data_IF_369747029163
#
_entry.id   IF_369747029163
#
_cell.length_a   1.000
_cell.length_b   1.000
_cell.length_c   1.000
_cell.angle_alpha   90.00
_cell.angle_beta   90.00
_cell.angle_gamma   90.00
#
_symmetry.space_group_name_H-M   'P 1'
#
loop_
_entity.id
_entity.type
_entity.pdbx_description
1 polymer ?
#
# COMPACT_ATOMS: atom_id res chain seq x y z
N UNK A 1 5.90 -2.84 -24.46
CA UNK A 1 7.16 -2.07 -23.90
C UNK A 1 8.04 -3.04 -23.20
N UNK A 2 9.50 -2.71 -22.87
CA UNK A 2 10.06 -3.32 -22.07
C UNK A 2 9.90 -2.63 -20.45
N UNK A 3 9.92 -4.25 -19.82
CA UNK A 3 9.80 -3.59 -18.30
C UNK A 3 11.38 -3.05 -17.94
N UNK A 4 12.61 -3.19 -18.85
CA UNK A 4 13.46 -2.52 -18.31
C UNK A 4 13.74 -0.91 -19.30
N UNK A 5 12.58 -1.05 -19.46
CA UNK A 5 12.23 0.89 -19.87
C UNK A 5 12.67 1.35 -18.56
N UNK A 6 11.56 0.93 -17.85
CA UNK A 6 11.50 1.72 -16.43
C UNK A 6 13.16 1.25 -15.41
N UNK A 7 13.88 1.11 -15.56
CA UNK A 7 14.92 1.11 -14.87
C UNK A 7 15.54 2.28 -14.58
N UNK A 8 15.99 2.37 -13.66
CA UNK A 8 17.10 3.85 -13.33
C UNK A 8 18.27 2.98 -11.84
N UNK A 9 19.25 4.09 -11.86
CA UNK A 9 20.29 3.73 -10.73
C UNK A 9 19.64 4.67 -9.49
N UNK A 10 19.04 2.96 -8.64
CA UNK A 10 18.74 3.82 -7.42
C UNK A 10 20.25 3.30 -6.17
N UNK A 11 20.76 4.12 -5.43
CA UNK A 11 21.61 3.82 -3.87
C UNK A 11 21.21 3.01 -3.29
N UNK A 12 21.58 1.74 -2.71
CA UNK A 12 20.80 1.53 -1.47
C UNK A 12 20.61 2.37 -0.63
N UNK A 13 22.00 3.57 -0.45
CA UNK A 13 21.75 4.45 0.34
C UNK A 13 20.15 5.50 0.77
N UNK A 14 19.70 5.77 -0.38
CA UNK A 14 18.91 6.37 -0.25
C UNK A 14 16.99 5.74 -0.14
N UNK A 15 17.16 4.31 0.43
CA UNK A 15 15.87 3.75 0.51
C UNK A 15 15.48 3.86 2.43
N UNK A 16 14.81 4.69 2.95
CA UNK A 16 14.67 4.72 4.12
C UNK A 16 14.42 3.82 4.80
N UNK A 17 15.27 3.61 5.70
CA UNK A 17 14.54 2.15 6.73
C UNK A 17 13.71 2.03 7.75
N UNK A 18 13.80 3.38 8.44
CA UNK A 18 12.96 4.66 9.64
C UNK A 18 12.22 5.48 8.74
N UNK A 19 11.04 5.33 9.22
CA UNK A 19 10.41 6.66 9.33
C UNK A 19 10.81 7.93 9.47
N UNK A 20 10.67 8.82 9.44
CA UNK A 20 11.01 10.47 9.32
C UNK A 20 11.10 10.67 11.31
N UNK A 21 11.95 11.23 11.81
CA UNK A 21 11.49 11.48 13.45
C UNK A 21 10.23 12.51 13.41
N UNK A 22 9.88 13.18 12.76
CA UNK A 22 8.77 13.61 12.72
C UNK A 22 8.01 13.56 11.75
N UNK A 23 6.65 13.35 11.44
CA UNK A 23 5.72 13.14 10.82
C UNK A 23 5.56 14.49 9.87
N UNK A 24 5.33 13.82 9.05
CA UNK A 24 5.35 15.66 8.15
C UNK A 24 5.83 16.60 7.72
N UNK A 25 7.49 16.30 8.50
CA UNK A 25 8.83 16.55 8.03
C UNK A 25 9.28 16.04 6.75
N UNK A 26 8.42 15.11 5.49
CA UNK A 26 9.54 14.70 4.58
C UNK A 26 9.13 15.87 3.32
N UNK A 27 10.17 15.99 2.37
CA UNK A 27 10.37 16.41 1.44
C UNK A 27 9.11 15.88 0.40
N UNK A 28 8.95 17.27 -0.39
CA UNK A 28 8.11 16.80 -1.45
C UNK A 28 8.36 17.23 -2.98
N UNK A 29 8.52 16.57 -3.72
CA UNK A 29 8.71 16.57 -5.52
C UNK A 29 7.47 17.25 -6.00
N UNK A 30 7.28 18.25 -6.51
CA UNK A 30 5.83 18.71 -7.10
C UNK A 30 6.61 18.20 -8.66
N UNK A 31 5.69 17.52 -9.75
CA UNK A 31 5.78 17.18 -10.79
C UNK A 31 4.91 17.99 -11.76
N UNK A 32 4.63 18.86 -12.35
CA UNK A 32 3.44 19.16 -13.31
C UNK A 32 3.64 18.69 -14.80
N UNK A 33 2.39 18.06 -15.03
CA UNK A 33 2.50 17.49 -16.48
C UNK A 33 2.64 17.99 -17.75
N UNK A 34 2.27 19.56 -17.22
CA UNK A 34 2.80 20.54 -18.42
C UNK A 34 4.08 21.02 -18.66
N UNK A 35 4.76 20.42 -17.48
CA UNK A 35 6.20 20.72 -17.48
C UNK A 35 6.36 21.53 -16.32
N UNK A 36 7.88 21.15 -16.18
CA UNK A 36 8.35 21.46 -14.56
C UNK A 36 8.38 20.82 -13.35
N UNK A 37 9.62 20.89 -12.81
CA UNK A 37 9.68 20.10 -11.61
C UNK A 37 10.60 21.40 -10.41
N UNK A 38 9.39 20.69 -9.10
CA UNK A 38 9.69 21.99 -8.26
C UNK A 38 10.37 21.16 -7.04
N UNK A 39 11.03 21.46 -5.98
CA UNK A 39 11.69 20.86 -4.87
C UNK A 39 11.14 21.54 -3.81
N UNK A 40 9.94 21.02 -3.00
CA UNK A 40 9.61 21.75 -1.21
C UNK A 40 9.17 21.04 -0.60
N UNK A 41 8.76 21.22 1.08
CA UNK A 41 8.41 20.28 2.01
C UNK A 41 6.96 19.90 1.56
N UNK A 42 6.66 18.72 2.49
CA UNK A 42 5.63 18.03 2.39
C UNK A 42 4.32 18.74 3.26
N UNK A 43 5.01 19.71 4.07
CA UNK A 43 4.13 20.92 5.01
C UNK A 43 3.55 21.92 3.83
N UNK A 44 4.13 22.67 2.79
CA UNK A 44 3.56 23.37 1.76
C UNK A 44 2.67 22.80 0.38
N UNK A 45 2.69 21.66 0.64
CA UNK A 45 1.35 20.72 -0.04
C UNK A 45 -0.03 21.73 -0.25
N UNK A 46 -0.55 22.10 0.98
CA UNK A 46 -1.40 23.21 0.68
C UNK A 46 -1.46 24.15 -0.17
N UNK A 47 -0.39 24.44 -0.68
CA UNK A 47 -0.11 25.43 -1.70
C UNK A 47 -0.35 24.97 -3.32
N UNK A 48 -0.39 23.74 -3.70
CA UNK A 48 -0.64 23.10 -4.88
C UNK A 48 -2.32 22.56 -5.01
N UNK A 49 -2.84 22.60 -3.70
CA UNK A 49 -4.23 22.56 -4.05
C UNK A 49 -5.12 23.81 -4.02
N UNK A 50 -6.73 23.74 -4.80
CA UNK A 50 -8.21 24.94 -4.67
C UNK A 50 -8.78 24.63 -3.95
N UNK A 51 -9.47 25.25 -3.38
CA UNK A 51 -10.67 25.11 -2.83
C UNK A 51 -11.50 24.40 -3.63
N UNK A 52 -12.42 23.77 -3.26
CA UNK A 52 -13.36 22.00 -3.84
C UNK A 52 -12.23 21.59 -4.59
N UNK A 53 -11.03 21.31 -4.33
CA UNK A 53 -10.45 20.03 -4.58
C UNK A 53 -10.86 18.82 -3.80
N UNK A 54 -10.81 17.35 -4.07
CA UNK A 54 -11.21 16.48 -3.13
C UNK A 54 -9.89 15.50 -2.84
N UNK A 55 -9.45 15.23 -1.69
CA UNK A 55 -8.65 14.43 -1.67
C UNK A 55 -8.98 13.12 -1.10
N UNK A 56 -8.74 11.91 -1.80
CA UNK A 56 -9.25 11.06 -1.70
C UNK A 56 -7.88 9.59 -0.80
N UNK A 57 -8.10 9.13 0.28
CA UNK A 57 -7.24 8.36 0.62
C UNK A 57 -7.45 7.08 1.08
N UNK A 58 -6.87 6.49 1.18
CA UNK A 58 -7.14 4.60 1.74
C UNK A 58 -6.77 4.55 3.54
N UNK A 59 -8.33 4.58 4.16
CA UNK A 59 -8.05 4.05 5.39
C UNK A 59 -7.98 2.85 5.68
N UNK A 60 -7.11 2.33 5.20
CA UNK A 60 -7.16 0.40 5.40
C UNK A 60 -5.83 0.24 6.48
N UNK A 61 -5.98 -0.26 7.40
CA UNK A 61 -5.27 -0.84 8.65
C UNK A 61 -4.10 -1.78 8.64
N UNK A 62 -2.99 -1.78 9.07
CA UNK A 62 -2.04 -2.92 8.80
C UNK A 62 -2.45 -3.68 10.29
N UNK A 63 -2.76 -4.90 10.47
CA UNK A 63 -2.60 -5.66 11.36
C UNK A 63 -0.96 -6.27 11.41
N UNK A 64 -0.55 -7.14 12.86
CA UNK A 64 0.52 -7.45 13.04
C UNK A 64 0.51 -9.37 12.17
N UNK A 65 0.29 -9.27 10.82
CA UNK A 65 0.31 -10.73 10.15
C UNK A 65 1.47 -11.80 10.33
N UNK A 66 2.54 -11.25 10.62
CA UNK A 66 3.88 -11.76 10.59
C UNK A 66 3.75 -12.94 11.90
N UNK A 67 3.55 -14.17 11.45
CA UNK A 67 3.69 -15.05 12.95
C UNK A 67 5.16 -15.68 12.95
N UNK A 68 5.95 -15.73 13.45
CA UNK A 68 7.17 -16.21 14.16
C UNK A 68 7.18 -17.78 15.30
N UNK A 69 7.65 -18.43 14.55
CA UNK A 69 7.28 -19.80 15.22
C UNK A 69 8.16 -21.12 14.75
N UNK A 70 8.37 -22.21 15.53
CA UNK A 70 8.29 -23.40 15.17
C UNK A 70 7.94 -24.58 14.87
N UNK A 71 8.38 -25.50 14.29
CA UNK A 71 7.33 -26.61 13.02
C UNK A 71 7.27 -27.36 14.43
N UNK A 72 6.18 -28.35 14.58
CA UNK A 72 6.41 -29.51 15.74
C UNK A 72 6.20 -30.96 15.02
N UNK A 73 6.85 -32.18 15.14
CA UNK A 73 8.20 -32.20 16.33
C UNK A 73 9.61 -31.40 15.83
N UNK A 74 9.93 -31.33 14.82
CA UNK A 74 11.30 -30.70 14.15
C UNK A 74 12.18 -29.94 14.88
N UNK A 75 11.52 -28.94 15.55
CA UNK A 75 11.75 -27.71 16.14
C UNK A 75 12.39 -26.46 14.94
N UNK A 76 12.34 -26.35 13.81
CA UNK A 76 13.13 -25.83 12.66
C UNK A 76 12.08 -25.00 13.25
N UNK A 77 12.66 -23.70 12.33
CA UNK A 77 12.33 -22.16 12.54
C UNK A 77 11.18 -22.19 11.27
N UNK A 78 9.60 -21.51 11.53
CA UNK A 78 9.01 -21.22 10.18
C UNK A 78 8.44 -20.13 10.78
N UNK A 79 8.38 -19.24 9.76
CA UNK A 79 7.73 -17.69 9.28
C UNK A 79 6.31 -17.88 9.31
N UNK A 80 5.22 -17.48 9.59
CA UNK A 80 3.69 -17.40 8.59
C UNK A 80 3.49 -16.37 8.54
N UNK A 81 3.31 -15.32 7.06
CA UNK A 81 2.42 -13.98 6.67
C UNK A 81 0.76 -14.56 6.62
N UNK A 82 0.05 -14.28 7.42
CA UNK A 82 -1.52 -14.33 6.74
C UNK A 82 -1.60 -12.82 5.50
N UNK A 83 -2.18 -13.57 4.64
CA UNK A 83 -2.63 -12.74 3.82
C UNK A 83 -3.72 -12.58 3.44
N UNK A 84 -4.58 -13.23 3.80
CA UNK A 84 -6.36 -13.22 3.61
C UNK A 84 -7.22 -14.62 4.74
N UNK A 85 -7.78 -14.16 5.02
CA UNK A 85 -8.77 -14.78 5.91
C UNK A 85 -10.02 -15.66 5.11
N UNK A 86 -9.45 -16.63 5.11
CA UNK A 86 -10.99 -17.84 4.24
C UNK A 86 -11.98 -17.78 5.18
N UNK A 87 -11.77 -18.49 6.06
CA UNK A 87 -13.18 -18.97 7.25
C UNK A 87 -12.89 -19.04 8.66
N UNK A 88 -14.03 -19.36 9.08
CA UNK A 88 -13.80 -19.24 10.57
C UNK A 88 -11.70 -19.13 11.06
N UNK A 89 -10.91 -20.07 11.38
CA UNK A 89 -9.99 -20.34 11.71
C UNK A 89 -8.82 -20.81 10.59
N UNK A 90 -8.74 -20.80 9.43
CA UNK A 90 -8.34 -20.65 8.00
C UNK A 90 -7.79 -19.62 7.41
N UNK A 91 -6.58 -19.67 7.51
CA UNK A 91 -5.80 -18.39 6.56
C UNK A 91 -4.87 -18.61 5.28
N UNK A 92 -5.38 -18.20 4.30
CA UNK A 92 -4.00 -17.92 3.18
C UNK A 92 -3.25 -17.29 3.73
N UNK A 93 -1.84 -17.76 3.66
CA UNK A 93 -0.82 -17.49 4.70
C UNK A 93 0.43 -18.04 3.41
N UNK A 94 1.50 -16.66 3.20
CA UNK A 94 2.93 -17.03 2.93
C UNK A 94 3.64 -17.80 3.89
N UNK A 95 4.67 -19.17 3.45
CA UNK A 95 5.58 -19.93 4.76
C UNK A 95 6.67 -20.17 4.45
N UNK A 96 7.64 -19.57 5.50
CA UNK A 96 9.02 -20.07 5.16
C UNK A 96 9.34 -20.64 6.24
N UNK A 97 10.18 -21.56 5.83
CA UNK A 97 10.18 -22.09 4.77
C UNK A 97 9.32 -23.12 4.41
N UNK A 98 8.57 -22.84 3.32
CA UNK A 98 7.26 -23.34 2.93
C UNK A 98 7.50 -24.44 2.33
N UNK A 99 8.34 -25.16 1.36
CA UNK A 99 8.69 -26.50 0.45
C UNK A 99 8.77 -27.73 1.86
N UNK A 100 9.14 -27.59 3.21
CA UNK A 100 8.74 -28.30 3.86
C UNK A 100 7.56 -29.05 4.44
N UNK A 101 6.70 -27.73 4.50
CA UNK A 101 4.98 -28.36 5.09
C UNK A 101 4.10 -28.27 4.29
N UNK A 102 3.93 -29.60 4.24
CA UNK A 102 3.27 -30.43 3.81
C UNK A 102 2.12 -30.41 4.27
N UNK A 103 0.50 -30.87 3.68
CA UNK A 103 -0.40 -30.67 4.79
C UNK A 103 -0.23 -32.14 5.71
N UNK A 104 -0.86 -31.26 6.78
CA UNK A 104 -1.15 -32.24 8.08
C UNK A 104 0.26 -31.45 9.43
N UNK A 105 1.00 -30.86 8.14
CA UNK A 105 2.40 -30.39 9.24
C UNK A 105 1.61 -29.15 10.26
N UNK A 106 2.42 -29.54 11.34
CA UNK A 106 2.25 -28.48 12.52
C UNK A 106 2.92 -27.33 12.85
N UNK A 107 2.56 -26.33 13.66
CA UNK A 107 3.86 -25.76 13.54
C UNK A 107 2.85 -24.37 14.98
N UNK A 108 3.97 -23.75 15.98
CA UNK A 108 3.36 -23.12 17.07
C UNK A 108 4.00 -22.04 17.33
N UNK A 109 3.43 -20.93 17.37
CA UNK A 109 3.73 -19.35 17.67
C UNK A 109 3.14 -19.38 18.84
N UNK A 110 4.25 -18.85 19.62
CA UNK A 110 4.82 -18.38 20.94
C UNK A 110 5.10 -16.95 20.96
N UNK A 111 4.57 -16.02 21.98
CA UNK A 111 5.33 -14.85 22.21
C UNK A 111 4.28 -14.37 23.49
N UNK A 112 5.25 -13.81 24.67
CA UNK A 112 4.13 -13.28 25.65
C UNK A 112 3.28 -14.22 26.59
N UNK A 113 3.62 -15.48 26.26
CA UNK A 113 2.90 -16.36 27.02
C UNK A 113 1.72 -16.82 26.35
N UNK A 114 1.36 -16.12 25.21
CA UNK A 114 0.41 -16.57 24.32
C UNK A 114 0.62 -17.89 23.34
N UNK A 115 -0.18 -18.36 23.07
CA UNK A 115 0.00 -19.36 21.80
C UNK A 115 -0.75 -19.58 21.19
N UNK A 116 -0.64 -19.70 19.76
CA UNK A 116 -1.05 -19.98 18.16
C UNK A 116 -0.51 -21.31 18.00
N UNK A 117 -1.63 -22.08 17.84
CA UNK A 117 -1.11 -23.56 17.02
C UNK A 117 -1.53 -23.60 15.50
N UNK A 118 -0.80 -23.69 14.47
CA UNK A 118 -0.95 -23.39 13.67
C UNK A 118 -0.64 -25.24 12.89
N UNK A 119 -1.68 -25.79 11.74
CA UNK A 119 -2.43 -26.62 10.87
C UNK A 119 -2.10 -26.25 9.36
N UNK A 120 -1.26 -26.86 8.20
CA UNK A 120 -1.00 -26.70 7.45
C UNK A 120 -2.40 -27.58 6.40
N UNK A 121 -3.59 -27.06 6.31
CA UNK A 121 -4.49 -27.52 5.24
C UNK A 121 -4.10 -27.91 4.30
N UNK A 122 -3.80 -26.74 3.23
CA UNK A 122 -3.24 -27.47 1.65
C UNK A 122 -1.97 -26.90 1.64
N UNK A 123 -1.43 -27.17 0.10
CA UNK A 123 -0.48 -26.32 -0.73
C UNK A 123 -1.07 -25.58 -1.98
N UNK A 124 -0.80 -24.37 -1.89
CA UNK A 124 -0.71 -23.58 -2.91
C UNK A 124 0.48 -23.05 -3.67
N UNK A 125 0.71 -22.53 -5.18
CA UNK A 125 1.70 -22.07 -5.72
C UNK A 125 2.64 -21.47 -5.06
N UNK A 126 3.77 -21.19 -5.31
CA UNK A 126 4.55 -19.78 -4.53
C UNK A 126 4.84 -19.95 -3.18
N UNK A 127 4.96 -21.01 -2.48
CA UNK A 127 4.77 -21.00 -1.48
C UNK A 127 3.65 -20.91 -0.26
N UNK A 128 2.46 -20.62 -0.94
CA UNK A 128 1.16 -20.13 -0.09
C UNK A 128 0.79 -21.40 0.63
N UNK A 129 0.26 -20.81 1.81
CA UNK A 129 -0.39 -22.56 2.06
C UNK A 129 -1.79 -22.08 2.78
N UNK A 130 -2.87 -22.75 3.02
CA UNK A 130 -4.07 -22.97 4.07
C UNK A 130 -3.55 -23.00 5.04
N UNK A 131 -3.65 -22.60 6.06
CA UNK A 131 -3.53 -22.51 7.46
C UNK A 131 -4.53 -22.20 8.33
N UNK A 132 -4.72 -23.56 9.33
CA UNK A 132 -5.61 -23.57 10.20
C UNK A 132 -5.05 -22.79 11.70
N UNK A 133 -5.37 -21.96 12.06
CA UNK A 133 -4.49 -21.45 13.39
C UNK A 133 -5.62 -21.51 14.86
N UNK A 134 -5.18 -21.67 15.85
CA UNK A 134 -6.24 -22.51 17.00
C UNK A 134 -5.27 -21.74 18.14
N UNK A 135 -6.42 -20.96 19.09
CA UNK A 135 -5.32 -20.74 20.27
C UNK A 135 -6.70 -21.11 21.70
N UNK A 136 -6.12 -21.02 22.46
CA UNK A 136 -7.00 -21.61 24.10
C UNK A 136 -6.72 -20.20 24.58
N UNK A 137 -6.31 -18.98 24.10
CA UNK A 137 -6.52 -17.42 24.51
C UNK A 137 -7.89 -16.95 24.75
N UNK A 138 -7.93 -16.69 26.33
CA UNK A 138 -9.40 -16.10 26.42
C UNK A 138 -10.07 -15.06 25.52
N UNK A 139 -9.52 -13.74 25.02
CA UNK A 139 -9.16 -13.01 23.85
C UNK A 139 -9.80 -13.71 22.32
N UNK A 140 -9.29 -14.78 22.22
CA UNK A 140 -9.99 -15.53 20.62
C UNK A 140 -8.54 -15.04 20.00
N UNK A 141 -8.89 -15.72 19.06
CA UNK A 141 -7.06 -15.90 17.73
C UNK A 141 -7.55 -14.32 17.28
N UNK A 142 -8.22 -13.29 16.82
CA UNK A 142 -7.70 -11.90 16.15
C UNK A 142 -7.04 -11.28 17.72
N UNK A 143 -7.46 -11.57 18.78
CA UNK A 143 -6.60 -11.01 20.14
C UNK A 143 -5.14 -11.61 20.49
N UNK A 144 -4.92 -12.71 19.96
CA UNK A 144 -3.72 -13.25 20.01
C UNK A 144 -2.68 -13.12 18.91
N UNK A 145 -3.37 -12.96 17.66
CA UNK A 145 -2.96 -12.68 16.77
C UNK A 145 -1.78 -11.33 16.84
N UNK A 146 -2.68 -10.33 16.83
CA UNK A 146 -2.64 -8.86 17.67
C UNK A 146 -1.49 -8.88 18.25
N UNK A 147 -1.32 -9.47 19.33
CA UNK A 147 -0.30 -9.71 20.31
C UNK A 147 0.76 -10.50 20.24
N UNK A 148 0.87 -11.76 19.49
CA UNK A 148 1.81 -12.11 19.17
C UNK A 148 2.63 -11.79 17.81
N UNK A 149 1.92 -11.31 16.86
CA UNK A 149 2.02 -10.87 15.74
C UNK A 149 3.45 -9.61 15.63
N UNK A 150 4.17 -9.78 14.41
CA UNK A 150 5.01 -8.82 14.39
C UNK A 150 4.59 -8.37 12.73
N UNK A 151 4.62 -6.68 12.78
CA UNK A 151 4.25 -5.55 11.58
C UNK A 151 5.07 -6.57 10.61
N UNK A 152 4.24 -6.50 9.35
CA UNK A 152 4.94 -7.16 8.29
C UNK A 152 5.75 -5.91 7.48
N UNK A 153 7.00 -5.49 7.68
CA UNK A 153 7.76 -5.00 7.31
C UNK A 153 7.95 -5.15 5.79
N UNK A 154 8.01 -4.16 4.91
CA UNK A 154 8.21 -5.08 3.67
C UNK A 154 9.84 -5.38 3.20
N UNK A 155 10.10 -6.00 2.31
CA UNK A 155 11.40 -6.90 2.34
C UNK A 155 12.98 -6.16 2.00
N UNK A 156 12.45 -4.80 1.89
CA UNK A 156 13.65 -3.82 1.57
C UNK A 156 14.06 -3.44 2.86
N UNK A 157 13.18 -3.40 3.92
CA UNK A 157 13.53 -2.56 4.88
C UNK A 157 14.07 -3.76 6.28
N UNK A 158 15.55 -3.54 6.00
CA UNK A 158 16.56 -4.79 6.09
C UNK A 158 16.42 -4.94 8.15
N UNK A 159 15.83 -4.74 8.79
CA UNK A 159 15.38 -4.57 10.28
C UNK A 159 14.69 -5.36 10.85
N UNK A 160 14.08 -5.96 11.90
CA UNK A 160 13.11 -6.33 13.19
C UNK A 160 11.88 -5.10 13.00
N UNK A 161 11.01 -5.43 13.08
CA UNK A 161 9.70 -4.36 13.59
C UNK A 161 10.07 -4.01 15.44
N UNK A 162 9.68 -3.08 15.46
CA UNK A 162 9.67 -2.60 16.57
C UNK A 162 8.26 -2.17 17.62
N UNK A 163 8.27 -1.46 18.67
CA UNK A 163 7.01 -1.26 18.82
C UNK A 163 6.29 -0.07 18.31
N UNK A 164 7.23 0.81 18.39
CA UNK A 164 7.09 2.38 17.12
C UNK A 164 6.21 2.23 16.22
N UNK A 165 7.01 0.49 15.18
CA UNK A 165 6.39 0.71 13.94
C UNK A 165 4.92 0.09 13.96
N UNK A 166 4.19 0.09 15.12
CA UNK A 166 2.57 -0.13 15.00
C UNK A 166 1.95 0.43 14.82
N UNK A 167 2.27 2.00 15.14
CA UNK A 167 1.36 3.45 15.48
C UNK A 167 2.53 4.23 13.66
N UNK A 168 3.63 3.77 13.97
CA UNK A 168 4.22 4.60 12.43
C UNK A 168 4.03 4.45 11.18
N UNK A 169 4.24 2.68 11.36
CA UNK A 169 4.22 2.23 9.87
C UNK A 169 2.32 1.84 9.39
N UNK A 170 1.76 3.07 9.65
CA UNK A 170 0.24 3.18 9.57
C UNK A 170 -0.27 4.44 9.41
N UNK A 171 -1.50 5.25 8.24
CA UNK A 171 -1.86 6.25 8.78
C UNK A 171 -2.39 7.16 9.88
N UNK A 172 -2.51 8.15 9.91
CA UNK A 172 -3.47 8.58 11.36
C UNK A 172 -4.81 8.25 10.96
N UNK A 173 -5.32 7.86 9.94
CA UNK A 173 -6.50 7.79 9.86
C UNK A 173 -7.32 6.55 9.36
N UNK A 174 -6.04 5.32 9.80
CA UNK A 174 -6.30 3.90 9.45
C UNK A 174 -7.05 3.14 10.75
N UNK A 175 -8.16 2.77 10.11
CA UNK A 175 -9.25 2.48 10.57
C UNK A 175 -9.34 0.82 10.08
N UNK A 176 -9.70 0.37 8.84
CA UNK A 176 -10.05 -0.85 8.31
C UNK A 176 -8.89 -1.92 8.75
N UNK A 177 -9.16 -2.90 9.45
CA UNK A 177 -8.09 -3.62 9.56
C UNK A 177 -8.39 -4.95 8.01
N UNK A 178 -7.32 -5.12 7.55
CA UNK A 178 -6.91 -6.32 6.81
C UNK A 178 -5.69 -6.10 5.60
N UNK A 179 -4.67 -4.97 5.78
CA UNK A 179 -3.59 -5.05 5.16
C UNK A 179 -2.25 -5.66 5.78
N UNK A 180 -1.24 -5.97 5.15
CA UNK A 180 0.04 -5.99 4.80
C UNK A 180 0.62 -5.11 4.85
N UNK A 181 0.40 -4.47 4.08
CA UNK A 181 1.38 -2.96 3.86
C UNK A 181 0.39 -1.53 4.22
N UNK A 182 1.52 -0.70 4.55
CA UNK A 182 0.63 0.25 4.92
C UNK A 182 0.55 1.26 3.48
N UNK A 183 -0.65 2.12 2.92
CA UNK A 183 -0.51 3.53 1.89
C UNK A 183 0.17 4.10 2.09
N UNK A 184 1.79 4.07 2.07
CA UNK A 184 2.74 4.78 2.44
C UNK A 184 2.71 6.31 2.01
N UNK A 185 1.99 6.75 1.22
CA UNK A 185 2.15 8.24 0.78
C UNK A 185 0.95 8.58 1.77
N UNK A 186 0.01 8.38 2.39
CA UNK A 186 -0.63 8.52 3.51
C UNK A 186 0.10 9.02 4.95
N UNK A 187 1.32 8.38 4.80
CA UNK A 187 2.07 8.80 5.91
C UNK A 187 2.52 10.15 6.16
N UNK A 188 2.45 10.67 5.44
CA UNK A 188 3.11 12.17 5.50
C UNK A 188 2.33 13.41 5.76
N UNK A 189 0.93 12.48 6.09
CA UNK A 189 -0.22 13.18 6.87
C UNK A 189 0.20 13.70 8.17
N UNK A 190 -0.17 14.72 8.69
CA UNK A 190 -0.77 15.11 10.28
C UNK A 190 -1.69 15.74 10.57
N UNK A 191 -2.11 15.34 11.79
CA UNK A 191 -3.74 16.06 11.69
C UNK A 191 -3.94 17.35 12.19
N UNK A 192 -2.81 17.93 12.01
CA UNK A 192 -2.67 19.93 12.01
C UNK A 192 -2.98 20.37 10.17
N UNK A 193 -2.27 18.92 9.60
CA UNK A 193 -2.21 19.64 8.04
C UNK A 193 -3.75 18.85 7.50
N UNK A 194 -4.58 17.95 7.77
CA UNK A 194 -5.59 17.91 7.37
C UNK A 194 -6.63 19.35 7.65
N UNK A 195 -6.61 19.45 9.06
CA UNK A 195 -7.06 20.93 9.63
C UNK A 195 -6.90 21.87 8.93
N UNK A 196 -5.84 22.25 7.98
CA UNK A 196 -5.59 23.21 7.30
C UNK A 196 -5.72 23.37 5.94
N UNK A 197 -6.14 21.79 5.24
CA UNK A 197 -6.94 21.93 4.47
C UNK A 197 -8.31 21.97 4.25
N UNK A 198 -8.62 21.64 4.67
CA UNK A 198 -10.20 21.61 5.43
C UNK A 198 -10.36 23.26 5.86
N UNK A 199 -9.29 24.05 6.31
CA UNK A 199 -10.06 25.33 5.96
C UNK A 199 -9.82 26.01 5.20
N UNK A 200 -8.74 25.71 4.43
CA UNK A 200 -8.66 26.08 2.98
C UNK A 200 -10.45 25.08 1.58
N UNK A 201 -10.93 24.81 2.21
CA UNK A 201 -12.00 24.15 1.34
C UNK A 201 -11.67 23.10 1.00
N UNK A 202 -10.55 22.41 0.92
CA UNK A 202 -10.52 21.16 0.43
C UNK A 202 -11.10 19.93 0.76
N UNK A 203 -12.19 19.41 0.45
CA UNK A 203 -13.10 18.27 1.25
C UNK A 203 -11.94 16.80 0.86
N UNK A 204 -12.74 16.43 1.78
CA UNK A 204 -11.28 14.87 2.50
C UNK A 204 -12.91 13.65 2.32
N UNK A 205 -12.59 12.40 1.17
CA UNK A 205 -13.05 11.30 1.30
C UNK A 205 -12.04 10.17 1.16
N UNK A 206 -12.99 8.71 1.51
CA UNK A 206 -12.10 7.87 2.13
C UNK A 206 -12.37 6.30 1.40
N UNK A 207 -11.62 5.78 0.68
CA UNK A 207 -11.87 4.20 0.25
C UNK A 207 -11.12 3.42 0.92
N UNK A 208 -11.53 2.22 1.25
CA UNK A 208 -10.81 0.97 1.93
C UNK A 208 -10.33 -0.10 0.80
N UNK A 209 -8.88 -0.10 0.29
CA UNK A 209 -8.34 -0.89 -0.28
C UNK A 209 -7.23 -2.00 0.50
N UNK A 210 -7.33 -3.33 0.86
CA UNK A 210 -6.69 -4.16 1.69
C UNK A 210 -4.96 -4.56 1.25
N UNK A 211 -4.08 -3.86 1.40
CA UNK A 211 -3.44 -3.76 0.14
C UNK A 211 -2.33 -5.37 0.20
N UNK A 212 -2.56 -6.14 -0.49
CA UNK A 212 -1.43 -7.43 -0.26
C UNK A 212 -0.25 -7.33 -0.78
N UNK A 213 0.65 -8.31 0.15
CA UNK A 213 1.81 -9.05 -0.30
C UNK A 213 2.57 -8.74 -1.76
N UNK A 214 1.19 -9.03 -2.44
CA UNK A 214 1.74 -9.05 -4.34
C UNK A 214 2.08 -7.75 -4.62
N UNK A 215 1.82 -6.51 -3.91
CA UNK A 215 2.30 -5.07 -4.05
C UNK A 215 3.90 -5.10 -3.56
N UNK A 216 5.08 -6.08 -3.19
CA UNK A 216 6.10 -6.00 -2.72
C UNK A 216 6.93 -7.22 -3.84
N UNK A 217 6.37 -7.94 -4.73
CA UNK A 217 6.93 -8.73 -5.86
C UNK A 217 7.28 -8.18 -7.00
N UNK A 218 8.87 -8.75 -7.13
CA UNK A 218 9.02 -8.21 -8.45
C UNK A 218 8.42 -8.37 -9.75
N UNK A 219 8.39 -7.39 -10.68
CA UNK A 219 7.55 -7.75 -11.55
C UNK A 219 8.80 -8.82 -12.66
N UNK A 220 8.45 -9.80 -13.11
CA UNK A 220 9.25 -11.11 -13.53
C UNK A 220 8.92 -11.13 -15.14
N UNK A 221 8.06 -10.32 -15.75
CA UNK A 221 7.92 -10.56 -17.12
C UNK A 221 8.67 -9.51 -17.98
N UNK A 222 8.95 -9.80 -18.49
CA UNK A 222 9.31 -8.96 -19.47
C UNK A 222 9.31 -7.81 -20.74
N UNK A 223 8.02 -8.07 -20.76
CA UNK A 223 7.24 -7.41 -21.37
C UNK A 223 5.96 -6.93 -19.98
N UNK A 224 5.91 -5.34 -20.38
CA UNK A 224 4.62 -4.59 -19.11
C UNK A 224 3.48 -5.86 -19.00
N UNK A 225 3.08 -5.90 -20.66
CA UNK A 225 1.48 -6.30 -21.25
C UNK A 225 1.41 -7.84 -20.39
N UNK A 226 2.52 -8.48 -20.04
CA UNK A 226 2.18 -9.73 -19.65
C UNK A 226 2.13 -10.03 -18.20
N UNK A 227 2.20 -8.76 -17.34
CA UNK A 227 2.40 -8.45 -15.75
C UNK A 227 0.69 -9.16 -15.25
N UNK A 228 0.63 -9.49 -14.19
CA UNK A 228 -0.38 -9.83 -13.73
C UNK A 228 -0.47 -9.75 -12.23
N UNK A 229 -0.80 -8.33 -11.57
CA UNK A 229 -0.96 -8.14 -10.68
C UNK A 229 -2.12 -9.04 -9.49
N UNK A 230 -1.89 -9.32 -8.19
CA UNK A 230 -2.23 -10.01 -7.04
C UNK A 230 -3.66 -8.92 -7.15
N UNK A 231 -4.86 -9.73 -6.79
CA UNK A 231 -6.05 -9.19 -6.67
C UNK A 231 -6.37 -8.33 -5.28
N UNK A 232 -6.30 -7.61 -5.04
CA UNK A 232 -6.78 -6.46 -4.06
C UNK A 232 -8.09 -6.06 -3.41
N UNK A 233 -9.13 -6.43 -2.33
CA UNK A 233 -10.17 -6.48 -1.98
C UNK A 233 -10.54 -4.87 -2.03
N UNK A 234 -11.56 -4.26 -1.98
CA UNK A 234 -11.71 -2.77 -1.76
C UNK A 234 -12.92 -2.48 -1.77
N UNK A 235 -13.49 -1.40 -0.46
CA UNK A 235 -15.18 -0.86 -0.91
C UNK A 235 -14.94 0.39 -0.36
N UNK A 236 -15.85 1.42 -1.21
CA UNK A 236 -16.02 2.21 -1.50
C UNK A 236 -17.76 2.33 -1.05
N UNK A 237 -18.14 3.44 0.23
CA UNK A 237 -19.33 3.28 0.86
C UNK A 237 -20.01 4.32 -0.08
N UNK A 238 -21.43 4.28 -0.13
CA UNK A 238 -22.41 5.11 -0.42
C UNK A 238 -22.03 7.00 -0.20
N UNK A 239 -21.11 7.14 0.67
CA UNK A 239 -21.20 8.69 0.86
C UNK A 239 -19.88 9.13 0.19
N UNK A 240 -18.96 8.26 0.43
CA UNK A 240 -17.42 8.30 -1.08
C UNK A 240 -17.55 8.79 -2.23
N UNK A 241 -18.84 7.34 -2.76
CA UNK A 241 -19.56 7.51 -4.03
C UNK A 241 -20.33 8.83 -4.40
N UNK A 242 -21.06 9.35 -3.39
CA UNK A 242 -21.80 10.44 -4.16
C UNK A 242 -20.82 11.44 -3.99
N UNK A 243 -19.85 11.78 -3.35
CA UNK A 243 -18.59 12.98 -2.84
C UNK A 243 -17.97 12.89 -4.35
N UNK A 244 -17.46 12.05 -4.44
CA UNK A 244 -16.81 11.34 -6.54
C UNK A 244 -17.72 11.89 -7.20
N UNK A 245 -18.69 11.73 -7.34
CA UNK A 245 -19.77 11.71 -8.67
C UNK A 245 -20.24 13.22 -8.41
N UNK A 246 -20.11 14.11 -7.38
CA UNK A 246 -20.31 15.34 -7.19
C UNK A 246 -19.36 16.30 -7.59
N UNK A 247 -17.87 15.75 -6.97
CA UNK A 247 -16.60 16.12 -7.55
C UNK A 247 -16.65 16.11 -9.23
N UNK A 248 -16.73 14.85 -9.92
CA UNK A 248 -17.37 14.59 -11.58
C UNK A 248 -17.80 15.79 -12.47
N UNK A 249 -19.06 15.75 -11.43
CA UNK A 249 -20.14 16.63 -12.37
C UNK A 249 -19.58 18.23 -12.28
N UNK A 250 -18.98 18.50 -11.13
CA UNK A 250 -18.41 19.80 -10.54
C UNK A 250 -17.37 20.29 -11.82
N UNK A 251 -16.85 19.11 -11.93
CA UNK A 251 -15.55 19.07 -12.47
C UNK A 251 -14.24 19.51 -11.69
N UNK A 252 -14.33 19.51 -10.37
CA UNK A 252 -13.52 19.47 -9.33
C UNK A 252 -12.38 18.55 -9.55
N UNK A 253 -11.11 18.93 -9.17
CA UNK A 253 -10.16 17.96 -9.06
C UNK A 253 -10.04 16.69 -7.75
N UNK A 254 -10.05 15.40 -8.41
CA UNK A 254 -9.74 13.96 -7.68
C UNK A 254 -8.38 13.91 -6.93
N UNK A 255 -8.01 14.29 -6.08
CA UNK A 255 -6.25 14.21 -6.14
C UNK A 255 -6.21 12.59 -4.91
N UNK A 256 -5.60 11.74 -5.67
CA UNK A 256 -5.54 10.69 -5.15
C UNK A 256 -3.84 10.66 -4.12
N UNK A 257 -4.29 9.84 -2.92
CA UNK A 257 -3.49 9.70 -1.86
C UNK A 257 -2.84 8.38 -1.91
N UNK A 258 -1.87 7.66 -3.02
CA UNK A 258 -1.23 6.76 -2.90
C UNK A 258 -1.80 6.11 -3.91
N UNK A 259 -1.23 5.39 -4.80
CA UNK A 259 -1.55 4.51 -5.86
C UNK A 259 -1.82 3.12 -5.58
N UNK A 260 -2.17 2.54 -4.61
CA UNK A 260 -3.34 2.23 -4.26
C UNK A 260 -5.16 2.54 -4.30
N UNK A 261 -4.54 3.91 -4.01
CA UNK A 261 -5.91 4.99 -3.85
C UNK A 261 -6.50 4.86 -5.18
N UNK A 262 -5.04 5.43 -6.15
CA UNK A 262 -5.45 5.16 -7.64
C UNK A 262 -6.39 4.13 -8.29
N UNK A 263 -5.18 2.13 -7.75
CA UNK A 263 -6.03 1.36 -8.25
C UNK A 263 -7.43 1.30 -8.02
N UNK A 264 -7.64 1.56 -6.83
CA UNK A 264 -9.14 1.41 -6.59
C UNK A 264 -10.17 2.47 -7.04
N UNK A 265 -10.15 3.40 -7.27
CA UNK A 265 -10.40 4.60 -8.54
C UNK A 265 -10.45 4.22 -9.41
N UNK A 266 -9.85 3.97 -10.38
CA UNK A 266 -9.62 3.01 -11.32
C UNK A 266 -10.41 2.07 -12.08
N UNK A 267 -11.02 1.71 -10.88
CA UNK A 267 -11.77 -0.16 -10.77
C UNK A 267 -13.19 0.44 -10.93
N UNK A 268 -13.75 1.34 -10.32
CA UNK A 268 -14.68 1.92 -10.12
C UNK A 268 -15.65 2.32 -11.47
N UNK A 269 -16.78 2.21 -11.33
CA UNK A 269 -17.52 2.36 -12.71
C UNK A 269 -17.94 3.55 -12.86
N UNK A 270 -17.79 4.05 -13.80
CA UNK A 270 -18.72 5.44 -13.87
C UNK A 270 -19.69 5.51 -15.12
N UNK A 271 -20.59 5.71 -14.88
CA UNK A 271 -22.01 5.61 -15.52
C UNK A 271 -22.07 7.23 -16.18
N UNK A 272 -22.85 6.92 -17.40
CA UNK A 272 -22.86 8.09 -18.58
C UNK A 272 -23.54 9.22 -17.43
N UNK A 273 -23.06 10.27 -17.81
CA UNK A 273 -23.41 11.63 -16.82
C UNK A 273 -21.96 11.68 -15.18
N UNK A 274 -21.59 10.75 -15.40
CA UNK A 274 -20.15 10.84 -13.69
C UNK A 274 -20.63 10.22 -13.08
N UNK A 275 -22.17 9.41 -12.73
CA UNK A 275 -22.17 8.79 -11.71
C UNK A 275 -21.13 7.77 -11.36
N UNK A 276 -20.86 8.11 -10.02
CA UNK A 276 -20.12 6.66 -9.67
C UNK A 276 -20.57 5.94 -8.47
N UNK A 277 -20.26 4.38 -8.88
CA UNK A 277 -21.35 3.50 -8.04
C UNK A 277 -20.61 3.12 -7.00
N UNK A 278 -20.94 2.88 -5.22
CA UNK A 278 -20.41 2.83 -4.62
C UNK A 278 -20.42 0.99 -4.21
N UNK A 279 -19.35 0.50 -4.11
CA UNK A 279 -19.76 -0.78 -3.53
C UNK A 279 -18.57 -1.67 -3.00
N UNK A 280 -18.34 -2.85 -2.88
CA UNK A 280 -16.87 -4.03 -2.91
C UNK A 280 -16.66 -4.64 -3.74
N UNK A 281 -15.41 -4.59 -3.75
CA UNK A 281 -14.82 -6.11 -4.83
C UNK A 281 -13.46 -6.49 -4.93
N UNK A 282 -13.01 -6.61 -5.94
CA UNK A 282 -11.41 -7.08 -5.74
C UNK A 282 -11.07 -6.27 -7.23
N UNK A 283 -10.09 -5.70 -7.28
CA UNK A 283 -9.45 -5.22 -8.26
C UNK A 283 -7.98 -5.84 -8.44
N UNK A 284 -7.65 -5.88 -10.02
CA UNK A 284 -6.35 -6.67 -10.87
C UNK A 284 -6.69 -5.92 -11.76
N UNK A 285 -6.58 -4.78 -11.24
CA UNK A 285 -6.11 -3.19 -12.65
C UNK A 285 -4.44 -2.92 -12.28
N UNK A 286 -3.92 -3.36 -13.41
CA UNK A 286 -2.38 -3.24 -14.01
C UNK A 286 -2.20 -1.77 -15.05
N UNK A 287 -2.48 -0.48 -14.05
CA UNK A 287 -2.26 0.47 -14.75
C UNK A 287 -0.79 0.75 -14.88
N UNK A 288 -0.45 0.68 -16.52
CA UNK A 288 0.91 0.88 -17.15
C UNK A 288 0.34 2.28 -18.58
N UNK A 289 2.05 2.73 -18.79
CA UNK A 289 1.63 3.60 -19.77
C UNK A 289 0.55 3.11 -20.82
N UNK A 290 -0.40 4.11 -21.57
CA UNK A 290 -1.77 3.89 -22.43
C UNK A 290 -2.93 4.00 -21.54
N UNK A 291 -2.89 3.80 -20.69
CA UNK A 291 -4.35 3.61 -19.37
C UNK A 291 -4.76 5.33 -19.27
N UNK A 292 -5.66 5.14 -19.60
CA UNK A 292 -6.75 6.58 -19.49
C UNK A 292 -7.06 6.54 -18.14
N UNK A 293 -7.04 7.74 -17.33
CA UNK A 293 -7.69 7.80 -15.91
C UNK A 293 -8.97 8.76 -16.03
N UNK A 294 -9.69 8.07 -15.44
CA UNK A 294 -11.31 8.53 -15.31
C UNK A 294 -11.61 9.44 -14.14
N UNK A 295 -11.00 9.21 -13.02
CA UNK A 295 -11.53 9.55 -11.86
C UNK A 295 -10.54 10.63 -11.28
N UNK A 296 -8.73 9.73 -11.44
CA UNK A 296 -7.56 10.91 -10.90
C UNK A 296 -7.28 12.13 -11.63
N UNK A 297 -7.08 13.11 -11.39
CA UNK A 297 -7.28 14.10 -11.65
C UNK A 297 -5.57 14.59 -11.53
N UNK A 298 -4.88 14.73 -9.52
CA UNK A 298 -3.56 14.35 -9.97
C UNK A 298 -3.30 13.46 -8.79
N UNK A 299 -2.24 12.93 -7.85
CA UNK A 299 -1.59 11.72 -7.12
C UNK A 299 -0.37 12.17 -6.36
N UNK A 300 -0.66 12.08 -5.29
CA UNK A 300 0.30 12.37 -4.01
C UNK A 300 0.89 10.55 -3.96
N UNK A 301 2.16 10.64 -4.24
CA UNK A 301 2.88 9.01 -3.96
C UNK A 301 4.21 9.06 -3.52
N UNK A 302 4.86 8.32 -2.87
CA UNK A 302 6.35 8.21 -3.13
C UNK A 302 7.06 7.75 -3.94
N UNK A 303 8.28 7.85 -3.94
CA UNK A 303 9.32 7.19 -4.97
C UNK A 303 9.37 5.80 -5.07
N UNK A 304 9.31 5.00 -6.12
CA UNK A 304 9.09 3.60 -6.46
C UNK A 304 10.48 3.39 -6.98
N UNK A 305 10.42 1.94 -6.76
CA UNK A 305 11.57 0.95 -7.04
C UNK A 305 12.17 0.92 -8.45
N UNK A 306 12.93 0.65 -8.99
CA UNK A 306 13.34 0.59 -10.66
C UNK A 306 12.49 -0.59 -11.08
N UNK A 307 12.10 -0.66 -12.47
CA UNK A 307 11.01 -2.22 -12.70
C UNK A 307 10.00 -2.55 -11.90
N UNK A 308 9.41 -1.83 -11.21
CA UNK A 308 8.08 -1.85 -10.57
C UNK A 308 6.71 -1.42 -11.21
N UNK A 309 5.87 -2.34 -10.51
CA UNK A 309 4.56 -2.00 -11.33
C UNK A 309 4.61 -0.42 -10.27
N UNK A 310 4.14 -0.02 -9.80
CA UNK A 310 3.92 1.31 -9.06
C UNK A 310 5.37 2.74 -10.37
N UNK A 311 6.37 2.17 -10.90
CA UNK A 311 6.55 3.01 -11.47
C UNK A 311 5.96 2.69 -12.37
N UNK A 312 5.68 2.32 -13.06
CA UNK A 312 4.80 2.06 -14.23
C UNK A 312 3.13 2.60 -14.30
N UNK A 313 2.74 2.78 -12.92
CA UNK A 313 1.56 3.47 -12.94
C UNK A 313 1.69 4.84 -12.51
N UNK A 314 2.34 5.47 -12.40
CA UNK A 314 2.88 6.77 -12.59
C UNK A 314 3.49 7.61 -13.24
N UNK A 315 4.63 6.19 -14.02
CA UNK A 315 4.56 6.96 -15.72
C UNK A 315 3.02 6.80 -16.88
N UNK A 316 2.24 6.04 -16.36
CA UNK A 316 0.61 5.85 -17.03
C UNK A 316 0.48 7.27 -16.96
N UNK A 317 0.54 7.75 -15.54
CA UNK A 317 -0.28 9.01 -15.14
C UNK A 317 0.73 10.67 -15.89
N UNK A 318 1.93 10.37 -15.70
CA UNK A 318 2.89 11.89 -16.02
C UNK A 318 3.79 11.79 -17.29
N UNK A 319 3.43 10.39 -18.18
CA UNK A 319 4.74 9.72 -19.09
C UNK A 319 6.06 9.03 -18.27
N UNK A 320 6.19 8.19 -19.04
CA UNK A 320 7.84 7.74 -19.00
C UNK A 320 8.87 8.71 -18.68
N UNK A 321 9.47 9.77 -19.64
CA UNK A 321 10.20 10.44 -19.57
C UNK A 321 10.34 11.49 -18.73
N UNK A 322 9.10 12.13 -18.27
CA UNK A 322 9.20 13.27 -17.25
C UNK A 322 9.23 12.41 -15.77
N UNK A 323 8.81 11.06 -15.59
CA UNK A 323 9.16 10.70 -14.16
C UNK A 323 10.28 10.24 -14.03
N UNK A 324 10.85 9.59 -15.47
CA UNK A 324 12.35 9.04 -15.12
C UNK A 324 12.94 10.52 -15.10
N UNK A 325 13.06 11.71 -15.43
CA UNK A 325 13.93 12.45 -15.41
C UNK A 325 13.71 13.04 -13.75
N UNK A 326 12.31 13.02 -13.29
CA UNK A 326 12.29 13.63 -12.18
C UNK A 326 12.63 12.56 -10.94
N UNK A 327 13.01 11.10 -10.95
CA UNK A 327 13.60 10.29 -10.07
C UNK A 327 14.89 10.45 -10.32
N UNK A 328 15.76 10.48 -11.63
CA UNK A 328 17.12 11.04 -11.96
C UNK A 328 17.45 12.34 -10.97
N UNK A 329 16.36 13.52 -11.21
CA UNK A 329 16.60 14.30 -10.22
C UNK A 329 16.51 14.27 -8.65
N UNK A 330 16.18 13.26 -8.06
CA UNK A 330 15.21 12.97 -6.88
C UNK A 330 16.24 11.87 -5.99
N UNK A 331 17.19 11.38 -7.19
CA UNK A 331 18.54 10.56 -6.80
C UNK A 331 19.52 11.63 -6.81
N UNK A 332 20.04 12.43 -7.70
CA UNK A 332 20.70 13.71 -7.84
C UNK A 332 21.24 14.31 -6.49
N UNK A 333 19.84 14.76 -5.72
CA UNK A 333 19.44 15.53 -4.73
C UNK A 333 19.15 15.00 -3.29
N UNK A 334 19.59 13.45 -3.12
CA UNK A 334 19.78 12.60 -2.24
C UNK A 334 17.62 12.68 -1.49
N UNK A 335 16.85 12.39 -2.12
CA UNK A 335 15.57 11.99 -1.85
C UNK A 335 15.47 10.64 -1.43
N UNK A 336 14.78 10.53 -0.09
CA UNK A 336 14.46 9.31 0.38
C UNK A 336 13.29 8.66 -0.48
N UNK A 337 13.53 7.12 -0.27
CA UNK A 337 12.58 6.57 -1.92
C UNK A 337 11.90 5.56 -1.20
N UNK A 338 10.79 5.11 -1.36
CA UNK A 338 10.06 4.11 -0.52
C UNK A 338 9.46 4.69 0.42
N UNK A 339 8.92 3.56 1.22
CA UNK A 339 7.67 3.14 2.32
C UNK A 339 8.20 5.00 3.31
N UNK A 340 9.42 4.81 3.88
CA UNK A 340 9.27 5.80 4.93
C UNK A 340 10.37 7.02 4.22
N UNK A 341 10.50 6.93 2.62
CA UNK A 341 11.03 7.67 2.11
C UNK A 341 10.40 9.73 1.70
N UNK A 342 10.65 9.82 0.82
CA UNK A 342 10.03 11.44 0.69
C UNK A 342 8.58 11.34 -0.40
N UNK A 343 8.10 12.51 -0.76
CA UNK A 343 6.96 12.19 -1.57
C UNK A 343 7.07 12.91 -2.78
N UNK A 344 6.24 12.70 -3.44
CA UNK A 344 5.71 13.58 -4.52
C UNK A 344 4.37 13.98 -5.09
N UNK A 345 4.32 14.59 -5.38
CA UNK A 345 3.09 14.90 -5.75
C UNK A 345 2.89 15.47 -7.45
N UNK A 346 1.73 14.64 -8.33
CA UNK A 346 1.86 14.99 -9.33
C UNK A 346 0.54 15.80 -10.38
N UNK A 347 0.78 16.72 -11.21
CA UNK A 347 -0.62 17.50 -10.73
C UNK A 347 -0.71 18.05 -12.49
#
# INVERSE_FOLDING_TARGET
MNVSDFDFELPESLIAQHPPEKRGGSRLLVLHRDGGIEHTMFSELGRYLVPGDLLVVNNTRVFPARLLGHRVPSGGVVECLLLRHIDANDWDCLVHPGQKLKPGARMVFERDGIRVDGEVLAMHFQGRRTVRLQTTHAGGLADAIDRIGHIPLPPYIKRDDTADDRERYQTIYARERGSIAAPTAGLHFTERQFQELAARGIERAEVTLHVGYGTFKPVKADRVEDHAVDAERFTVSPETAAVLTRAKRERRRVIAVGTTTVRTLESLSVAPGGEVEAGSGETHVFIHPGHRFQLVDAMITNFHLPRSSLLMLVSAFAGRERILAAYRQAVERAYHFYSYGDAMLIV
#
